data_IF_654525718164
#
_entry.id   IF_654525718164
#
_cell.length_a   1.000
_cell.length_b   1.000
_cell.length_c   1.000
_cell.angle_alpha   90.00
_cell.angle_beta   90.00
_cell.angle_gamma   90.00
#
_symmetry.space_group_name_H-M   'P 1'
#
loop_
_entity.id
_entity.type
_entity.pdbx_description
1 polymer ?
#
# COMPACT_ATOMS: atom_id res chain seq x y z
N UNK A 1 -48.77 -12.12 -17.35
CA UNK A 1 -47.72 -12.62 -18.15
C UNK A 1 -46.57 -13.36 -16.48
N UNK A 2 -46.86 -14.74 -16.83
CA UNK A 2 -46.15 -15.65 -15.95
C UNK A 2 -44.94 -15.25 -15.24
N UNK A 3 -44.71 -15.45 -14.25
CA UNK A 3 -42.98 -15.56 -13.72
C UNK A 3 -42.14 -16.35 -14.23
N UNK A 4 -42.78 -17.26 -14.69
CA UNK A 4 -41.60 -18.40 -15.38
C UNK A 4 -41.65 -17.49 -17.08
N UNK A 5 -42.70 -16.83 -17.75
CA UNK A 5 -41.83 -16.39 -19.13
C UNK A 5 -40.98 -15.03 -19.13
N UNK A 6 -41.15 -14.24 -17.78
CA UNK A 6 -40.63 -13.51 -17.71
C UNK A 6 -38.75 -14.13 -17.36
N UNK A 7 -38.73 -14.80 -16.45
CA UNK A 7 -37.47 -15.31 -16.12
C UNK A 7 -37.18 -16.18 -17.47
N UNK A 8 -37.91 -16.60 -18.25
CA UNK A 8 -37.48 -17.70 -19.44
C UNK A 8 -37.25 -16.48 -20.54
N UNK A 9 -37.88 -15.56 -20.53
CA UNK A 9 -37.35 -14.26 -21.61
C UNK A 9 -36.20 -13.65 -21.38
N UNK A 10 -35.62 -13.27 -19.97
CA UNK A 10 -34.89 -12.52 -19.77
C UNK A 10 -33.64 -13.86 -19.53
N UNK A 11 -33.91 -15.18 -19.70
CA UNK A 11 -32.74 -15.75 -19.65
C UNK A 11 -32.36 -16.02 -21.21
N UNK A 12 -33.22 -16.03 -21.98
CA UNK A 12 -33.23 -16.28 -23.96
C UNK A 12 -32.14 -14.68 -24.08
N UNK A 13 -32.74 -13.67 -23.87
CA UNK A 13 -32.50 -12.26 -24.23
C UNK A 13 -30.79 -12.29 -23.86
N UNK A 14 -30.29 -13.05 -22.75
CA UNK A 14 -29.03 -13.02 -22.49
C UNK A 14 -28.03 -13.81 -23.50
N UNK A 15 -29.09 -15.07 -23.54
CA UNK A 15 -28.53 -15.75 -24.83
C UNK A 15 -27.93 -15.27 -26.13
N UNK A 16 -28.59 -14.33 -26.48
CA UNK A 16 -27.83 -13.43 -27.83
C UNK A 16 -26.98 -12.67 -27.94
N UNK A 17 -26.71 -12.57 -26.57
CA UNK A 17 -25.62 -11.33 -26.64
C UNK A 17 -24.32 -11.70 -26.96
N UNK A 18 -24.21 -10.98 -28.45
CA UNK A 18 -22.81 -11.33 -29.24
C UNK A 18 -21.90 -10.70 -28.73
N UNK A 19 -20.58 -11.55 -28.54
CA UNK A 19 -19.47 -10.40 -27.79
C UNK A 19 -18.85 -10.23 -29.18
N UNK A 20 -18.95 -8.78 -29.38
CA UNK A 20 -17.83 -8.32 -30.73
C UNK A 20 -16.28 -8.06 -30.16
N UNK A 21 -15.87 -8.61 -30.81
CA UNK A 21 -13.31 -7.91 -30.29
C UNK A 21 -13.97 -7.05 -30.34
N UNK A 22 -14.71 -5.86 -30.88
CA UNK A 22 -14.00 -4.49 -31.01
C UNK A 22 -14.41 -4.16 -29.04
N UNK A 23 -15.69 -4.73 -28.73
CA UNK A 23 -15.97 -4.42 -27.10
C UNK A 23 -14.96 -4.93 -26.18
N UNK A 24 -14.31 -6.35 -26.53
CA UNK A 24 -13.38 -6.55 -25.51
C UNK A 24 -12.33 -5.89 -25.42
N UNK A 25 -11.58 -5.17 -26.63
CA UNK A 25 -10.71 -4.56 -27.44
C UNK A 25 -10.76 -3.10 -26.33
N UNK A 26 -12.25 -2.54 -26.02
CA UNK A 26 -12.20 -1.48 -25.64
C UNK A 26 -12.43 -1.50 -24.59
N UNK A 27 -13.02 -2.56 -23.52
CA UNK A 27 -13.05 -3.23 -22.38
C UNK A 27 -11.19 -2.93 -21.84
N UNK A 28 -10.64 -3.79 -22.30
CA UNK A 28 -9.09 -4.24 -22.02
C UNK A 28 -8.56 -2.94 -22.30
N UNK A 29 -8.74 -2.30 -23.08
CA UNK A 29 -7.84 -0.72 -23.28
C UNK A 29 -8.02 0.41 -22.36
N UNK A 30 -9.90 0.03 -21.81
CA UNK A 30 -10.09 1.04 -20.70
C UNK A 30 -9.45 0.74 -19.58
N UNK A 31 -9.12 -0.63 -19.33
CA UNK A 31 -8.90 -1.69 -18.56
C UNK A 31 -7.08 -1.26 -18.00
N UNK A 32 -6.36 -0.92 -19.20
CA UNK A 32 -5.08 -1.21 -19.23
C UNK A 32 -4.80 0.31 -18.86
N UNK A 33 -5.58 1.42 -19.57
CA UNK A 33 -5.65 2.91 -18.91
C UNK A 33 -5.80 3.07 -16.97
N UNK A 34 -6.58 2.53 -16.79
CA UNK A 34 -6.82 2.76 -15.13
C UNK A 34 -5.61 1.94 -14.81
N UNK A 35 -5.38 0.60 -14.75
CA UNK A 35 -4.06 0.09 -14.31
C UNK A 35 -2.71 0.99 -14.02
N UNK A 36 -2.96 1.67 -15.54
CA UNK A 36 -1.90 2.38 -15.25
C UNK A 36 -2.23 3.79 -14.24
N UNK A 37 -3.07 4.68 -14.56
CA UNK A 37 -3.10 5.42 -13.55
C UNK A 37 -2.86 4.63 -11.81
N UNK A 38 -3.64 3.66 -11.80
CA UNK A 38 -2.71 2.65 -10.33
C UNK A 38 -1.91 2.49 -10.31
N UNK A 39 -0.80 2.25 -11.49
CA UNK A 39 0.79 1.95 -11.19
C UNK A 39 1.32 3.72 -10.67
N UNK A 40 0.68 4.50 -10.95
CA UNK A 40 1.27 5.75 -11.16
C UNK A 40 0.93 6.43 -9.92
N UNK A 41 -0.24 6.10 -9.22
CA UNK A 41 -0.16 6.42 -7.33
C UNK A 41 0.52 5.24 -7.08
N UNK A 42 0.39 4.17 -7.04
CA UNK A 42 1.26 3.46 -6.66
C UNK A 42 2.92 3.61 -6.32
N UNK A 43 3.25 4.09 -7.66
CA UNK A 43 4.61 5.12 -7.63
C UNK A 43 4.82 6.16 -6.84
N UNK A 44 4.21 6.92 -7.04
CA UNK A 44 4.31 7.89 -6.36
C UNK A 44 3.97 8.00 -4.23
N UNK A 45 3.57 7.06 -4.19
CA UNK A 45 3.15 6.74 -2.70
C UNK A 45 4.15 5.74 -1.81
N UNK A 46 5.06 5.15 -2.81
CA UNK A 46 5.62 4.32 -2.92
C UNK A 46 6.89 5.01 -1.60
N UNK A 47 6.62 4.55 -0.08
CA UNK A 47 8.03 5.03 0.72
C UNK A 47 8.75 3.79 1.41
N UNK A 48 8.54 2.61 0.72
CA UNK A 48 9.66 1.16 0.74
C UNK A 48 11.03 0.73 0.29
N UNK A 49 12.08 1.02 0.74
CA UNK A 49 13.43 0.52 0.44
C UNK A 49 13.38 -0.58 -0.58
N UNK A 50 12.34 -1.21 -1.07
CA UNK A 50 12.85 -2.41 -1.95
C UNK A 50 11.73 -1.93 -3.18
N UNK A 51 11.55 -1.44 -4.31
CA UNK A 51 10.52 -1.40 -5.11
C UNK A 51 10.67 -2.90 -6.07
N UNK A 52 9.25 -3.22 -6.07
CA UNK A 52 8.82 -4.13 -6.71
C UNK A 52 8.47 -4.58 -7.57
N UNK A 53 8.99 -4.37 -8.95
CA UNK A 53 9.03 -4.78 -10.32
C UNK A 53 7.70 -5.46 -10.46
N UNK A 54 7.99 -6.66 -9.93
CA UNK A 54 6.49 -7.71 -10.17
C UNK A 54 4.98 -7.28 -9.85
N UNK A 55 4.92 -6.50 -8.54
CA UNK A 55 3.60 -6.13 -8.30
C UNK A 55 3.02 -5.44 -9.29
N UNK A 56 4.03 -4.14 -9.90
CA UNK A 56 3.59 -2.96 -11.01
C UNK A 56 3.33 -3.81 -12.55
N UNK A 57 4.03 -4.92 -12.30
CA UNK A 57 3.25 -5.78 -13.66
C UNK A 57 2.22 -6.71 -13.43
N UNK A 58 2.00 -6.83 -12.38
CA UNK A 58 0.96 -7.64 -11.57
C UNK A 58 -0.26 -6.97 -11.89
N UNK A 59 0.04 -5.83 -11.43
CA UNK A 59 -1.35 -4.34 -11.22
C UNK A 59 -1.99 -4.73 -12.79
N UNK A 60 -1.09 -4.41 -13.84
CA UNK A 60 -1.38 -4.44 -14.73
C UNK A 60 -2.17 -5.22 -15.48
N UNK A 61 -2.09 -6.83 -15.68
CA UNK A 61 -2.08 -7.96 -16.54
C UNK A 61 -3.04 -8.21 -15.49
N UNK A 62 -3.55 -8.59 -14.01
CA UNK A 62 -4.26 -8.73 -13.60
C UNK A 62 -5.67 -8.38 -13.94
N UNK A 63 -5.64 -6.69 -13.95
CA UNK A 63 -6.91 -5.85 -14.42
C UNK A 63 -7.20 -6.04 -15.88
N UNK A 64 -6.19 -6.08 -17.12
CA UNK A 64 -6.53 -6.50 -18.04
C UNK A 64 -7.28 -8.17 -18.21
N UNK A 65 -6.68 -9.03 -17.57
CA UNK A 65 -7.14 -10.63 -17.81
C UNK A 65 -8.31 -10.35 -17.21
N UNK A 66 -8.84 -9.80 -15.89
CA UNK A 66 -9.91 -9.74 -15.32
C UNK A 66 -11.06 -9.06 -16.25
N UNK A 67 -10.55 -7.83 -16.99
CA UNK A 67 -11.51 -7.45 -17.77
C UNK A 67 -12.19 -8.14 -18.88
N UNK A 68 -11.04 -9.05 -19.46
CA UNK A 68 -11.30 -10.25 -20.61
C UNK A 68 -12.00 -10.90 -20.14
N UNK A 69 -11.50 -11.58 -18.94
CA UNK A 69 -12.31 -12.67 -18.44
C UNK A 69 -13.93 -11.84 -18.03
N UNK A 70 -14.50 -10.93 -17.59
CA UNK A 70 -15.72 -10.74 -17.42
C UNK A 70 -16.68 -10.14 -18.78
N UNK A 71 -15.49 -9.51 -19.76
CA UNK A 71 -16.92 -9.59 -20.81
C UNK A 71 -16.95 -10.60 -21.47
N UNK A 72 -15.88 -11.39 -21.43
CA UNK A 72 -16.62 -12.92 -21.77
C UNK A 72 -17.40 -13.70 -21.44
N UNK A 73 -17.44 -13.50 -20.30
CA UNK A 73 -18.38 -14.23 -19.29
C UNK A 73 -19.86 -13.27 -18.90
N UNK A 74 -19.83 -11.88 -19.24
CA UNK A 74 -21.03 -11.53 -19.45
C UNK A 74 -22.21 -11.90 -20.57
N UNK A 75 -21.73 -11.59 -21.86
CA UNK A 75 -22.22 -12.62 -23.00
C UNK A 75 -22.91 -14.46 -22.61
N UNK A 76 -22.68 -14.73 -21.36
CA UNK A 76 -22.68 -16.40 -21.75
C UNK A 76 -23.00 -17.10 -19.96
N UNK A 77 -24.07 -16.61 -19.50
CA UNK A 77 -24.35 -17.01 -18.48
C UNK A 77 -23.92 -18.39 -18.17
N UNK A 78 -24.06 -19.12 -19.01
CA UNK A 78 -23.41 -20.65 -18.44
C UNK A 78 -21.64 -21.17 -18.56
N UNK A 79 -21.39 -20.14 -19.00
CA UNK A 79 -19.52 -19.48 -19.07
C UNK A 79 -19.47 -19.27 -17.84
N UNK A 80 -20.47 -18.37 -17.11
CA UNK A 80 -20.01 -17.36 -16.11
C UNK A 80 -20.40 -18.40 -15.03
N UNK A 81 -21.16 -19.81 -14.91
CA UNK A 81 -20.99 -20.78 -13.59
C UNK A 81 -20.36 -21.15 -13.37
N UNK A 82 -19.65 -21.57 -14.95
CA UNK A 82 -18.25 -22.55 -14.29
C UNK A 82 -17.10 -21.50 -14.14
N UNK A 83 -16.86 -20.14 -14.61
CA UNK A 83 -15.57 -19.51 -14.12
C UNK A 83 -15.82 -19.05 -12.48
N UNK A 84 -16.73 -18.74 -12.35
CA UNK A 84 -16.83 -18.34 -10.99
C UNK A 84 -16.57 -19.78 -10.02
N UNK A 85 -16.83 -20.74 -10.00
CA UNK A 85 -16.48 -21.84 -9.75
C UNK A 85 -14.63 -22.40 -9.81
N UNK A 86 -14.54 -22.35 -10.98
CA UNK A 86 -12.85 -22.42 -11.38
C UNK A 86 -11.96 -21.49 -10.49
N UNK A 87 -12.41 -20.31 -10.51
CA UNK A 87 -11.32 -18.92 -9.74
C UNK A 87 -11.50 -19.47 -8.23
N UNK A 88 -13.01 -19.72 -7.58
CA UNK A 88 -12.63 -20.29 -6.36
C UNK A 88 -12.00 -21.50 -5.99
N UNK A 89 -11.25 -22.47 -6.62
CA UNK A 89 -10.04 -23.01 -6.43
C UNK A 89 -8.89 -22.38 -6.55
N UNK A 90 -8.51 -21.85 -7.02
CA UNK A 90 -7.16 -21.13 -7.13
C UNK A 90 -6.82 -19.70 -5.75
N UNK A 91 -6.17 -20.91 -4.93
CA UNK A 91 -5.55 -20.70 -3.67
C UNK A 91 -4.21 -20.03 -4.02
N UNK A 92 -3.83 -18.95 -3.79
CA UNK A 92 -2.08 -18.11 -3.46
C UNK A 92 -1.86 -18.74 -2.28
N UNK A 93 -1.09 -19.73 -2.35
CA UNK A 93 -0.06 -20.37 -1.37
C UNK A 93 1.24 -19.93 -0.23
N UNK A 94 1.16 -18.33 -1.13
CA UNK A 94 2.33 -17.64 -0.58
C UNK A 94 1.12 -16.63 0.18
N UNK A 95 2.12 -16.27 1.50
CA UNK A 95 1.65 -14.97 2.01
C UNK A 95 2.38 -14.09 1.51
N UNK A 96 1.26 -12.76 1.53
CA UNK A 96 1.42 -11.37 1.02
C UNK A 96 2.09 -10.96 1.75
N UNK A 97 3.61 -10.21 1.22
CA UNK A 97 4.38 -9.67 1.99
C UNK A 97 4.07 -8.24 3.06
N UNK A 98 2.78 -7.66 1.53
CA UNK A 98 2.59 -5.91 1.83
C UNK A 98 1.25 -6.36 2.13
N UNK A 99 0.30 -5.49 3.32
CA UNK A 99 -1.55 -5.54 2.62
C UNK A 99 -1.53 -4.40 2.19
N UNK A 100 -0.94 -3.10 1.83
CA UNK A 100 -1.15 -1.90 0.68
C UNK A 100 -0.83 -2.73 -0.33
N UNK A 101 0.29 -3.20 -0.76
CA UNK A 101 0.13 -4.39 -2.29
C UNK A 101 -1.24 -5.00 -2.00
N UNK A 102 -1.43 -5.76 -1.25
CA UNK A 102 -3.42 -6.52 -1.96
C UNK A 102 -4.14 -5.77 -1.85
N UNK A 103 -4.28 -4.25 -1.02
CA UNK A 103 -5.25 -3.19 -1.69
C UNK A 103 -5.40 -2.71 -3.05
N UNK A 104 -3.71 -2.53 -3.44
CA UNK A 104 -4.16 -2.14 -4.84
C UNK A 104 -4.65 -3.20 -5.83
N UNK A 105 -4.03 -4.69 -5.79
CA UNK A 105 -4.23 -5.56 -6.35
C UNK A 105 -5.89 -5.87 -6.67
N UNK A 106 -6.49 -5.79 -5.23
CA UNK A 106 -7.90 -5.45 -5.29
C UNK A 106 -8.71 -4.48 -5.95
N UNK A 107 -8.14 -3.24 -5.88
CA UNK A 107 -8.76 -2.12 -6.54
C UNK A 107 -8.39 -2.06 -8.48
N UNK A 108 -7.16 -3.03 -8.63
CA UNK A 108 -6.70 -3.30 -10.14
C UNK A 108 -8.01 -4.15 -11.30
N UNK A 109 -8.16 -5.84 -10.11
CA UNK A 109 -9.30 -6.30 -10.09
C UNK A 109 -10.55 -5.76 -10.18
N UNK A 110 -11.13 -4.88 -9.33
CA UNK A 110 -12.60 -4.12 -9.14
C UNK A 110 -12.76 -3.21 -10.71
N UNK A 111 -11.38 -2.42 -10.81
CA UNK A 111 -11.39 -1.66 -11.81
C UNK A 111 -11.69 -2.80 -13.42
N UNK A 112 -10.56 -4.01 -13.39
CA UNK A 112 -11.23 -5.02 -14.73
C UNK A 112 -12.66 -5.44 -14.82
N UNK A 113 -13.10 -5.90 -13.60
CA UNK A 113 -14.58 -5.91 -13.37
C UNK A 113 -15.42 -5.35 -13.89
N UNK A 114 -15.22 -3.90 -13.51
CA UNK A 114 -16.21 -2.69 -13.98
C UNK A 114 -15.93 -2.25 -15.37
N UNK A 115 -14.78 -2.47 -15.50
CA UNK A 115 -14.71 -2.55 -17.33
C UNK A 115 -14.84 -3.43 -18.39
N UNK A 116 -14.81 -4.81 -17.65
CA UNK A 116 -15.19 -6.01 -18.47
C UNK A 116 -17.38 -5.73 -18.61
N UNK A 117 -17.84 -5.08 -17.36
CA UNK A 117 -19.22 -5.41 -17.13
C UNK A 117 -19.83 -4.67 -17.95
N UNK A 118 -18.69 -3.52 -19.16
CA UNK A 118 -19.29 -2.40 -19.71
C UNK A 118 -19.80 -1.18 -19.14
N UNK A 119 -19.38 -1.37 -17.45
CA UNK A 119 -19.49 0.04 -17.00
C UNK A 119 -18.12 0.91 -16.71
N UNK A 120 -18.04 1.88 -17.90
CA UNK A 120 -16.72 1.93 -18.25
C UNK A 120 -16.55 3.24 -17.50
N UNK A 121 -17.58 3.77 -17.49
CA UNK A 121 -17.61 5.21 -16.87
C UNK A 121 -17.46 5.59 -15.40
N UNK A 122 -18.46 4.17 -14.41
CA UNK A 122 -18.23 3.95 -12.85
C UNK A 122 -16.80 3.41 -12.94
N UNK A 123 -16.43 2.33 -13.71
CA UNK A 123 -14.92 2.09 -13.39
C UNK A 123 -13.67 3.44 -13.51
N UNK A 124 -13.65 4.23 -14.06
CA UNK A 124 -13.19 5.51 -14.39
C UNK A 124 -13.08 6.66 -12.79
N UNK A 125 -14.35 6.71 -12.76
CA UNK A 125 -14.51 7.61 -11.29
C UNK A 125 -14.17 7.16 -10.60
N UNK A 126 -14.66 5.94 -10.23
CA UNK A 126 -14.23 4.66 -8.49
C UNK A 126 -12.79 4.48 -8.60
N UNK A 127 -12.18 4.74 -10.05
CA UNK A 127 -10.83 4.41 -9.72
C UNK A 127 -10.21 5.76 -9.52
N UNK A 128 -10.46 7.05 -9.92
CA UNK A 128 -10.00 8.13 -9.44
C UNK A 128 -10.43 8.37 -8.03
N UNK A 129 -11.55 7.97 -7.55
CA UNK A 129 -11.76 8.86 -5.93
C UNK A 129 -11.31 8.10 -5.01
N UNK A 130 -11.09 6.31 -5.62
CA UNK A 130 -9.82 5.46 -4.85
C UNK A 130 -8.33 6.08 -5.14
N UNK A 131 -7.34 6.63 -6.31
CA UNK A 131 -6.52 7.14 -5.86
C UNK A 131 -6.39 8.71 -5.39
N UNK A 132 -7.53 9.47 -5.51
CA UNK A 132 -7.17 10.55 -4.64
C UNK A 132 -7.22 10.55 -3.39
N UNK A 133 -7.90 9.71 -3.13
CA UNK A 133 -8.49 9.52 -1.29
C UNK A 133 -7.37 8.86 -1.17
N UNK A 134 -6.60 7.63 -1.44
CA UNK A 134 -5.20 7.38 -1.02
C UNK A 134 -4.26 8.34 -1.32
N UNK A 135 -4.19 8.98 -2.00
CA UNK A 135 -3.25 10.17 -2.15
C UNK A 135 -3.20 11.26 -0.90
N UNK A 136 -4.29 11.24 -0.62
CA UNK A 136 -4.63 12.41 0.26
C UNK A 136 -4.26 11.70 1.60
N UNK A 137 -4.50 10.50 2.28
CA UNK A 137 -4.55 9.99 3.38
C UNK A 137 -2.32 9.59 3.30
N UNK A 138 -1.77 9.45 2.54
CA UNK A 138 -0.30 9.28 2.02
C UNK A 138 -0.21 10.61 2.27
N UNK A 139 -0.83 11.70 2.10
CA UNK A 139 -0.18 13.62 2.12
C UNK A 139 -0.12 13.31 3.29
N UNK A 140 -1.12 13.25 4.33
CA UNK A 140 -1.28 13.23 6.08
C UNK A 140 -0.35 12.45 6.42
N UNK A 141 -0.23 11.08 6.36
CA UNK A 141 1.13 10.57 6.95
C UNK A 141 2.34 10.75 6.78
N UNK A 142 2.70 10.95 5.31
CA UNK A 142 3.99 11.54 5.11
C UNK A 142 4.60 12.60 6.38
N UNK A 143 3.54 13.49 6.49
CA UNK A 143 3.59 15.13 7.13
C UNK A 143 3.54 15.01 9.12
N UNK A 144 3.45 13.21 9.42
CA UNK A 144 3.60 12.76 10.35
C UNK A 144 4.90 11.93 10.74
N UNK A 145 5.88 11.33 9.71
CA UNK A 145 6.62 10.48 9.82
C UNK A 145 7.97 10.88 9.73
N UNK A 146 8.61 11.52 9.51
CA UNK A 146 10.24 11.70 10.27
C UNK A 146 10.45 11.72 11.60
N UNK A 147 10.00 10.77 11.77
CA UNK A 147 10.82 9.98 13.38
C UNK A 147 11.67 9.27 13.30
N UNK A 148 12.74 9.62 13.74
CA UNK A 148 14.61 8.87 14.31
C UNK A 148 14.45 8.26 15.58
N UNK A 149 15.31 7.00 15.47
CA UNK A 149 15.74 6.92 16.02
C UNK A 149 16.92 7.40 16.48
N UNK A 150 17.34 8.09 18.00
CA UNK A 150 18.26 8.43 18.56
C UNK A 150 19.07 7.25 19.49
N UNK A 151 20.52 6.74 19.26
CA UNK A 151 20.99 5.33 19.88
C UNK A 151 22.08 6.12 20.24
N UNK A 152 22.22 6.26 21.98
CA UNK A 152 22.88 7.00 22.71
C UNK A 152 23.79 6.04 23.62
N UNK A 153 25.20 5.57 23.16
CA UNK A 153 25.89 4.43 24.52
C UNK A 153 26.74 5.74 24.78
N UNK A 154 26.76 5.65 26.31
CA UNK A 154 27.43 6.02 27.34
C UNK A 154 28.04 5.07 28.27
N UNK A 155 29.01 5.84 29.06
CA UNK A 155 29.50 4.95 30.46
C UNK A 155 28.98 5.61 31.66
N UNK A 156 28.67 5.03 32.53
CA UNK A 156 27.89 5.24 33.95
C UNK A 156 28.64 6.58 34.64
N UNK A 157 29.66 6.66 34.08
CA UNK A 157 30.08 8.59 34.44
C UNK A 157 29.46 9.66 33.99
N UNK A 158 29.20 9.25 32.60
CA UNK A 158 28.30 10.60 32.01
C UNK A 158 26.92 10.46 31.90
N UNK A 159 26.46 10.19 33.24
CA UNK A 159 24.97 9.63 32.96
C UNK A 159 24.38 11.03 33.17
N UNK A 160 24.27 12.46 34.47
CA UNK A 160 24.05 13.12 34.37
C UNK A 160 23.93 14.44 33.44
N UNK A 161 25.18 14.63 33.41
CA UNK A 161 25.42 15.10 31.44
C UNK A 161 24.61 14.77 30.38
N UNK A 162 24.37 13.60 30.17
CA UNK A 162 23.78 12.99 29.00
C UNK A 162 22.09 13.11 29.65
N UNK A 163 21.84 13.20 30.95
CA UNK A 163 19.97 13.29 30.67
C UNK A 163 19.93 14.29 30.83
N UNK A 164 20.92 15.57 31.21
CA UNK A 164 20.27 17.10 31.25
C UNK A 164 20.62 17.57 29.80
N UNK A 165 21.43 16.97 28.74
CA UNK A 165 21.09 17.22 27.65
C UNK A 165 20.05 16.33 26.63
N UNK A 166 19.83 15.61 27.13
CA UNK A 166 18.46 14.95 26.59
C UNK A 166 16.98 15.68 27.16
N UNK A 167 17.25 16.52 28.01
CA UNK A 167 16.04 17.01 28.45
C UNK A 167 15.70 17.97 27.97
N UNK A 168 17.05 18.75 27.07
CA UNK A 168 16.40 19.60 25.88
C UNK A 168 15.75 19.55 24.61
N UNK A 169 15.27 18.47 24.37
CA UNK A 169 14.63 17.25 23.74
C UNK A 169 13.13 17.66 24.03
N UNK A 170 12.09 17.97 23.24
CA UNK A 170 11.41 18.39 23.41
C UNK A 170 9.77 17.67 23.40
N UNK A 171 10.03 16.53 21.85
CA UNK A 171 9.07 15.22 21.61
C UNK A 171 10.32 14.20 22.05
N UNK A 172 10.47 13.51 22.72
CA UNK A 172 10.85 12.18 22.68
C UNK A 172 9.95 11.12 23.46
N UNK A 173 10.32 9.94 22.95
CA UNK A 173 9.52 8.90 23.62
C UNK A 173 10.63 7.75 23.72
N UNK A 174 11.28 7.38 25.03
CA UNK A 174 12.00 6.36 25.52
C UNK A 174 11.19 5.20 24.78
N UNK A 175 12.28 4.08 23.91
CA UNK A 175 11.87 2.72 23.34
C UNK A 175 12.63 2.04 24.27
N UNK A 176 14.21 1.82 24.38
CA UNK A 176 14.77 0.96 24.96
C UNK A 176 16.03 1.77 25.70
N UNK A 177 15.98 1.28 26.59
CA UNK A 177 17.21 1.14 27.88
C UNK A 177 17.85 0.28 28.11
N UNK A 178 19.26 -0.05 27.78
CA UNK A 178 19.87 -1.33 28.38
C UNK A 178 21.27 -0.94 29.38
N UNK A 179 21.26 -1.96 29.58
CA UNK A 179 22.48 -2.10 30.56
C UNK A 179 23.31 -3.04 30.08
N UNK A 180 24.67 -2.27 29.93
CA UNK A 180 25.84 -3.67 29.27
C UNK A 180 27.24 -3.49 30.03
N UNK A 181 27.30 -4.12 31.24
CA UNK A 181 28.31 -3.97 32.35
C UNK A 181 28.47 -2.48 32.27
N UNK A 182 29.92 -1.84 32.25
CA UNK A 182 29.66 -0.18 32.39
C UNK A 182 29.47 0.76 31.84
N UNK A 183 28.65 0.02 30.09
CA UNK A 183 28.27 0.99 28.99
C UNK A 183 25.85 0.84 29.12
N UNK A 184 26.01 2.14 29.45
CA UNK A 184 24.57 2.28 29.04
C UNK A 184 24.07 2.68 27.94
N UNK A 185 22.97 1.86 26.90
CA UNK A 185 22.47 2.33 25.85
C UNK A 185 21.43 2.99 25.93
N UNK A 186 20.65 4.11 25.65
CA UNK A 186 19.53 4.55 25.71
C UNK A 186 19.31 4.64 23.83
N UNK A 187 17.93 4.36 23.58
CA UNK A 187 17.61 4.64 22.29
C UNK A 187 15.87 5.25 22.47
N UNK A 188 15.75 6.32 22.27
CA UNK A 188 14.71 7.50 21.97
C UNK A 188 14.27 8.31 20.55
N UNK A 189 12.57 7.41 20.05
CA UNK A 189 12.18 7.96 18.95
C UNK A 189 11.88 9.71 19.53
N UNK A 190 12.32 10.52 18.16
CA UNK A 190 12.60 12.02 17.83
C UNK A 190 12.19 12.37 16.98
N UNK A 191 11.18 14.04 16.99
CA UNK A 191 11.18 13.97 15.24
C UNK A 191 12.82 14.81 14.94
N UNK A 192 12.87 15.37 13.71
CA UNK A 192 14.15 16.02 13.59
C UNK A 192 14.32 17.23 13.28
N UNK A 193 14.87 17.62 13.72
CA UNK A 193 14.95 19.36 13.54
C UNK A 193 16.28 19.26 14.22
N UNK A 194 16.61 21.00 13.81
CA UNK A 194 17.92 21.50 13.72
C UNK A 194 18.16 21.48 15.56
N UNK A 195 17.41 21.44 16.19
CA UNK A 195 17.68 21.76 17.75
C UNK A 195 18.55 20.04 17.80
N UNK A 196 18.24 19.04 17.05
CA UNK A 196 18.64 17.45 17.20
C UNK A 196 20.26 17.09 16.77
N UNK A 197 20.42 18.04 15.62
CA UNK A 197 22.01 18.40 14.97
C UNK A 197 22.39 18.80 16.65
N UNK A 198 22.52 19.91 17.08
CA UNK A 198 22.56 20.68 18.10
C UNK A 198 22.83 19.35 19.34
N UNK A 199 21.74 19.20 19.91
CA UNK A 199 21.96 18.18 20.88
C UNK A 199 23.32 16.84 19.97
N UNK A 200 23.36 16.28 19.35
CA UNK A 200 24.22 15.36 18.97
C UNK A 200 25.40 16.31 19.46
N UNK A 201 26.15 17.01 18.41
CA UNK A 201 27.46 17.89 18.83
C UNK A 201 27.47 18.11 20.03
N UNK A 202 26.52 18.36 21.08
CA UNK A 202 26.81 18.40 22.48
C UNK A 202 26.76 17.02 23.37
N UNK A 203 26.39 16.17 22.98
CA UNK A 203 26.45 14.63 23.51
C UNK A 203 28.05 14.11 22.87
N UNK A 204 27.97 14.17 21.54
CA UNK A 204 29.40 14.00 21.21
C UNK A 204 30.90 14.14 22.07
N UNK A 205 30.23 16.05 22.10
CA UNK A 205 31.61 16.38 23.34
C UNK A 205 31.23 16.22 24.59
N UNK A 206 30.21 14.99 25.31
CA UNK A 206 30.56 14.93 26.55
C UNK A 206 31.04 13.94 27.03
N UNK A 207 32.16 13.75 28.45
CA UNK A 207 33.06 13.20 28.46
C UNK A 207 32.31 11.79 29.05
N UNK A 208 32.76 10.52 28.40
CA UNK A 208 31.86 9.13 28.49
C UNK A 208 30.80 9.08 27.71
N UNK A 209 30.96 9.40 27.12
CA UNK A 209 30.01 9.06 26.02
C UNK A 209 30.51 8.40 24.84
N UNK A 210 30.33 7.26 23.90
CA UNK A 210 30.63 6.67 23.17
C UNK A 210 30.02 7.05 21.81
N UNK A 211 29.03 6.62 21.31
CA UNK A 211 28.59 6.73 20.22
C UNK A 211 27.17 7.45 20.40
N UNK A 212 26.80 8.16 19.25
CA UNK A 212 25.78 8.83 18.93
C UNK A 212 25.58 9.23 17.92
N UNK A 213 24.35 8.07 17.37
CA UNK A 213 23.81 7.26 16.11
C UNK A 213 22.05 8.10 16.20
N UNK A 214 21.99 8.55 14.88
CA UNK A 214 20.23 9.01 14.39
C UNK A 214 20.34 8.00 13.44
N UNK A 215 19.41 6.71 13.33
CA UNK A 215 18.81 6.18 12.76
C UNK A 215 17.88 6.49 11.93
N UNK A 216 17.58 6.34 10.78
CA UNK A 216 15.99 7.06 10.01
C UNK A 216 15.23 5.50 10.84
N UNK A 217 13.88 5.79 11.58
CA UNK A 217 13.25 4.35 11.90
C UNK A 217 12.00 5.05 11.21
N UNK A 218 12.09 4.00 10.14
CA UNK A 218 10.65 3.78 9.31
C UNK A 218 9.47 2.74 9.90
N UNK A 219 8.58 3.40 10.70
CA UNK A 219 7.90 2.23 11.65
C UNK A 219 7.21 1.12 10.37
N UNK A 220 7.82 0.00 10.86
CA UNK A 220 7.55 -1.29 9.60
C UNK A 220 5.55 -1.40 10.17
N UNK A 221 4.83 -1.18 11.30
CA UNK A 221 3.51 -1.36 11.50
C UNK A 221 3.39 0.55 11.22
N UNK A 222 2.45 0.70 10.47
CA UNK A 222 1.97 2.08 10.29
C UNK A 222 0.68 1.71 10.18
N UNK A 223 -0.31 1.65 11.45
CA UNK A 223 -1.24 1.43 11.73
C UNK A 223 -1.83 -0.03 11.54
#
# INVERSE_FOLDING_TARGET
>A
MSILDAIKKGVLEQFNSSVTIEMILISVAIAFAISLFIVFIYKKTFSGVVYNKSTVLTIVIISMVTAMVIRTINSNLSLSLGMVGALSIVRFRTAIKEPVDTAFLFWAITAGIMTGAGLYVISVVGSLFLGILYYVIYLVDVKAKSQYLLVIAYREDGTGAVENIIKSISKKKLKSKSLSGNLMELTYEVEYNSTIDEVMRQLQKTEGVRNVNLVTYTNEYGL
#
